data_IF_194467570333
#
_entry.id   IF_194467570333
#
_cell.length_a   1.000
_cell.length_b   1.000
_cell.length_c   1.000
_cell.angle_alpha   90.00
_cell.angle_beta   90.00
_cell.angle_gamma   90.00
#
_symmetry.space_group_name_H-M   'P 1'
#
loop_
_entity.id
_entity.type
_entity.pdbx_description
1 polymer ?
#
# COMPACT_ATOMS: atom_id res chain seq x y z
N UNK A 1 4.05 -9.13 -28.50
CA UNK A 1 5.20 -8.61 -27.63
C UNK A 1 5.99 -10.09 -27.25
N UNK A 2 7.29 -10.19 -27.57
CA UNK A 2 8.26 -11.03 -26.91
C UNK A 2 9.44 -10.58 -26.30
N UNK A 3 9.63 -10.93 -25.03
CA UNK A 3 10.11 -10.89 -24.08
C UNK A 3 11.40 -11.72 -23.52
N UNK A 4 12.45 -12.33 -24.47
CA UNK A 4 13.67 -13.01 -24.25
C UNK A 4 12.81 -14.50 -24.52
N UNK A 5 12.51 -14.75 -25.77
CA UNK A 5 11.83 -15.88 -26.36
C UNK A 5 10.80 -16.29 -25.51
N UNK A 6 9.66 -15.91 -24.74
CA UNK A 6 8.78 -16.07 -24.28
C UNK A 6 7.54 -15.25 -25.13
N UNK A 7 6.67 -16.31 -25.53
CA UNK A 7 5.24 -15.38 -26.58
C UNK A 7 4.59 -15.18 -25.06
N UNK A 8 4.16 -13.89 -24.73
CA UNK A 8 3.25 -13.36 -23.68
C UNK A 8 1.81 -13.33 -24.50
N UNK A 9 0.67 -13.91 -24.05
CA UNK A 9 -0.55 -13.87 -24.23
C UNK A 9 -1.59 -13.16 -23.25
N UNK A 10 -1.97 -11.72 -23.82
CA UNK A 10 -2.56 -10.64 -22.44
C UNK A 10 -3.84 -10.86 -22.63
N UNK A 11 -4.65 -11.62 -22.09
CA UNK A 11 -6.45 -12.15 -22.15
C UNK A 11 -6.86 -10.15 -20.97
N UNK A 12 -7.44 -9.56 -21.95
CA UNK A 12 -7.86 -8.11 -21.23
C UNK A 12 -9.69 -8.70 -21.44
N UNK A 13 -9.73 -10.05 -21.59
CA UNK A 13 -11.42 -10.06 -21.61
C UNK A 13 -11.31 -10.53 -19.90
N UNK A 14 -12.55 -9.44 -19.49
CA UNK A 14 -12.60 -9.58 -18.11
C UNK A 14 -12.41 -8.62 -17.17
N UNK A 15 -12.35 -7.31 -17.56
CA UNK A 15 -12.33 -6.01 -16.89
C UNK A 15 -13.80 -5.73 -16.86
N UNK A 16 -14.06 -5.62 -15.77
CA UNK A 16 -15.72 -5.22 -15.63
C UNK A 16 -15.00 -3.99 -14.84
N UNK A 17 -15.52 -2.88 -15.61
CA UNK A 17 -15.81 -2.01 -14.95
C UNK A 17 -16.73 -1.52 -13.53
N UNK A 18 -15.92 -1.61 -12.28
CA UNK A 18 -16.85 -1.69 -11.45
C UNK A 18 -17.55 -0.22 -11.40
N UNK A 19 -19.06 -0.45 -11.79
CA UNK A 19 -19.89 0.57 -11.45
C UNK A 19 -20.01 0.58 -9.51
N UNK A 20 -18.77 0.72 -9.21
CA UNK A 20 -18.41 0.14 -7.70
C UNK A 20 -18.81 1.89 -6.95
N UNK A 21 -19.51 1.74 -5.83
CA UNK A 21 -19.11 2.72 -5.41
C UNK A 21 -17.92 3.34 -4.97
N UNK A 22 -17.48 4.61 -4.51
CA UNK A 22 -15.76 5.23 -4.63
C UNK A 22 -15.34 4.48 -2.94
N UNK A 23 -16.30 4.20 -2.46
CA UNK A 23 -15.87 3.41 -0.96
C UNK A 23 -15.46 2.00 -1.06
N UNK A 24 -15.88 0.63 -2.25
CA UNK A 24 -15.07 -0.13 -2.36
C UNK A 24 -13.81 -0.16 -2.70
N UNK A 25 -13.48 0.81 -3.90
CA UNK A 25 -11.80 0.85 -4.18
C UNK A 25 -11.15 1.35 -2.41
N UNK A 26 -11.58 2.27 -1.72
CA UNK A 26 -11.19 2.50 -0.47
C UNK A 26 -10.96 1.46 0.46
N UNK A 27 -11.73 0.23 0.84
CA UNK A 27 -11.80 -0.83 0.72
C UNK A 27 -10.25 -2.15 0.09
N UNK A 28 -10.45 -1.60 -1.03
CA UNK A 28 -9.28 -2.87 -1.80
C UNK A 28 -8.27 -1.79 -1.23
N UNK A 29 -7.87 -0.95 -1.41
CA UNK A 29 -6.92 -0.35 -1.39
C UNK A 29 -6.26 0.15 0.58
N UNK A 30 -7.41 0.05 1.05
CA UNK A 30 -7.01 -0.15 2.73
C UNK A 30 -6.41 -1.45 2.99
N UNK A 31 -6.27 -2.90 2.15
CA UNK A 31 -5.97 -3.99 2.61
C UNK A 31 -4.39 -4.13 2.45
N UNK A 32 -3.87 -4.42 3.45
CA UNK A 32 -2.14 -4.25 3.65
C UNK A 32 -1.45 -5.33 2.45
N UNK A 33 -2.67 -6.45 2.59
CA UNK A 33 -1.89 -7.52 1.77
C UNK A 33 -2.18 -7.73 0.00
N UNK A 34 -2.96 -6.72 0.16
CA UNK A 34 -2.94 -6.20 -1.75
C UNK A 34 -1.84 -5.26 -1.78
N UNK A 35 -1.63 -3.75 -0.90
CA UNK A 35 -0.50 -3.36 -1.27
C UNK A 35 0.83 -4.28 -1.57
N UNK A 36 1.20 -5.13 -0.59
CA UNK A 36 2.34 -5.66 -0.95
C UNK A 36 2.06 -6.24 -1.80
N UNK A 37 1.27 -7.10 -2.55
CA UNK A 37 0.99 -7.59 -3.59
C UNK A 37 1.39 -6.86 -4.78
N UNK A 38 0.91 -5.74 -5.18
CA UNK A 38 1.03 -4.73 -5.82
C UNK A 38 2.77 -4.00 -5.62
N UNK A 39 3.38 -3.81 -4.88
CA UNK A 39 4.63 -3.49 -4.66
C UNK A 39 5.82 -4.77 -5.22
N UNK A 40 5.60 -6.12 -4.82
CA UNK A 40 6.12 -7.04 -4.92
C UNK A 40 5.74 -7.28 -6.43
N UNK A 41 4.78 -7.20 -6.94
CA UNK A 41 4.70 -7.39 -8.58
C UNK A 41 5.08 -6.26 -9.31
N UNK A 42 5.45 -4.92 -8.81
CA UNK A 42 6.62 -3.45 -9.23
C UNK A 42 7.83 -3.82 -9.38
N UNK A 43 8.11 -5.07 -8.53
CA UNK A 43 9.74 -5.30 -8.14
C UNK A 43 9.81 -6.95 -8.82
N UNK A 44 8.92 -6.98 -9.47
CA UNK A 44 8.97 -8.41 -10.96
C UNK A 44 8.70 -9.82 -10.02
N UNK A 45 7.99 -9.59 -8.78
CA UNK A 45 7.53 -11.08 -8.31
C UNK A 45 6.47 -11.19 -9.16
N UNK A 46 6.35 -12.15 -10.51
CA UNK A 46 5.36 -12.25 -11.47
C UNK A 46 4.64 -13.39 -11.05
N UNK A 47 4.97 -14.33 -10.25
CA UNK A 47 3.86 -15.14 -9.65
C UNK A 47 3.64 -15.65 -8.63
N UNK A 48 2.39 -15.93 -8.66
CA UNK A 48 1.26 -16.43 -7.38
C UNK A 48 2.63 -17.25 -6.24
N UNK A 49 2.76 -18.23 -6.90
CA UNK A 49 3.57 -18.58 -5.62
C UNK A 49 4.93 -17.58 -5.21
N UNK A 50 5.78 -17.12 -5.65
CA UNK A 50 6.97 -16.25 -5.31
C UNK A 50 5.83 -15.29 -4.45
N UNK A 51 5.12 -15.00 -5.10
CA UNK A 51 4.00 -13.85 -3.94
C UNK A 51 3.36 -14.54 -2.15
N UNK A 52 3.40 -15.43 -2.56
CA UNK A 52 2.94 -16.85 -1.18
C UNK A 52 4.14 -16.83 -0.71
N UNK A 53 5.62 -16.89 -1.04
CA UNK A 53 6.49 -17.13 0.03
C UNK A 53 6.67 -15.85 0.47
N UNK A 54 6.95 -14.89 -0.41
CA UNK A 54 7.40 -13.21 0.37
C UNK A 54 6.83 -13.05 1.30
N UNK A 55 5.30 -13.30 1.03
CA UNK A 55 4.22 -12.58 2.34
C UNK A 55 3.79 -13.63 3.17
N UNK A 56 4.39 -14.68 3.39
CA UNK A 56 4.30 -15.88 4.27
C UNK A 56 2.92 -16.09 4.37
N UNK A 57 1.95 -16.24 3.36
CA UNK A 57 0.46 -16.81 3.31
C UNK A 57 0.51 -17.72 2.04
N UNK A 58 -0.95 -18.74 2.66
CA UNK A 58 -1.05 -19.44 1.45
C UNK A 58 -1.58 -18.95 0.00
N UNK A 59 -0.81 -20.06 -0.73
CA UNK A 59 -1.63 -19.88 -1.81
C UNK A 59 -2.61 -19.14 -2.74
N UNK A 60 -3.85 -19.85 -2.21
CA UNK A 60 -5.00 -19.94 -2.74
C UNK A 60 -5.57 -18.85 -1.75
N UNK A 61 -4.59 -18.07 -1.12
CA UNK A 61 -5.00 -16.42 -0.69
C UNK A 61 -4.52 -15.56 -1.55
N UNK A 62 -3.24 -15.28 -1.90
CA UNK A 62 -2.93 -14.73 -2.81
C UNK A 62 -3.78 -15.26 -4.13
N UNK A 63 -4.29 -15.73 -4.57
CA UNK A 63 -4.91 -16.15 -5.75
C UNK A 63 -6.15 -15.60 -5.82
N UNK A 64 -7.40 -15.86 -4.54
CA UNK A 64 -8.26 -14.72 -4.33
C UNK A 64 -8.08 -13.15 -4.26
N UNK A 65 -6.58 -12.67 -3.88
CA UNK A 65 -6.42 -11.19 -3.92
C UNK A 65 -6.13 -11.01 -5.10
N UNK A 66 -5.44 -12.04 -6.17
CA UNK A 66 -5.08 -11.47 -7.36
C UNK A 66 -6.54 -11.37 -8.01
N UNK A 67 -7.30 -12.39 -7.88
CA UNK A 67 -8.68 -12.11 -8.48
C UNK A 67 -9.73 -10.94 -8.63
N UNK A 68 -8.93 -10.73 -7.25
CA UNK A 68 -9.79 -9.04 -6.65
C UNK A 68 -9.54 -7.69 -7.24
N UNK A 69 -7.79 -7.86 -7.32
CA UNK A 69 -7.18 -6.92 -8.19
C UNK A 69 -7.39 -7.45 -9.34
N UNK A 70 -7.70 -8.27 -10.08
CA UNK A 70 -7.33 -8.24 -11.30
C UNK A 70 -9.01 -7.37 -11.93
N UNK A 71 -10.14 -7.68 -11.31
CA UNK A 71 -11.43 -7.24 -11.53
C UNK A 71 -11.73 -5.92 -11.04
N UNK A 72 -11.03 -5.28 -10.37
CA UNK A 72 -10.54 -3.86 -10.16
C UNK A 72 -9.68 -3.36 -11.27
N UNK A 73 -9.22 -4.07 -12.30
CA UNK A 73 -8.14 -3.45 -13.40
C UNK A 73 -7.00 -2.82 -12.88
N UNK A 74 -6.45 -3.21 -11.30
CA UNK A 74 -5.31 -2.94 -10.53
C UNK A 74 -4.13 -3.69 -11.12
N UNK A 75 -4.25 -5.53 -11.99
CA UNK A 75 -3.32 -6.02 -12.17
C UNK A 75 -3.92 -6.59 -13.40
N UNK A 76 -2.67 -6.88 -14.27
CA UNK A 76 -3.16 -7.66 -15.53
C UNK A 76 -2.79 -8.92 -15.67
N UNK A 77 -2.99 -10.30 -15.69
CA UNK A 77 -2.13 -11.46 -15.79
C UNK A 77 -2.39 -11.81 -17.47
N UNK A 78 -1.33 -12.56 -17.42
CA UNK A 78 -0.84 -12.95 -19.04
C UNK A 78 0.09 -14.45 -19.11
N UNK A 79 -1.02 -15.34 -19.90
CA UNK A 79 -0.13 -16.75 -19.79
C UNK A 79 1.32 -16.58 -20.50
N UNK A 80 1.94 -17.29 -19.80
CA UNK A 80 3.87 -17.57 -20.67
C UNK A 80 4.00 -18.75 -21.05
N UNK A 81 3.88 -19.04 -22.22
CA UNK A 81 4.22 -20.11 -22.80
C UNK A 81 5.84 -20.58 -22.96
N UNK A 82 6.17 -21.05 -21.96
CA UNK A 82 7.90 -21.47 -22.36
C UNK A 82 8.42 -22.30 -23.51
N UNK A 83 9.57 -22.30 -24.12
CA UNK A 83 9.57 -23.20 -25.30
C UNK A 83 9.88 -24.53 -24.49
N UNK A 84 10.23 -24.80 -23.43
CA UNK A 84 9.71 -26.29 -22.80
C UNK A 84 9.43 -25.58 -21.38
N UNK A 85 8.15 -26.79 -21.16
CA UNK A 85 7.49 -27.01 -19.98
C UNK A 85 6.10 -26.45 -19.74
N UNK A 86 5.54 -26.26 -19.03
CA UNK A 86 3.79 -25.82 -18.68
C UNK A 86 3.64 -24.55 -18.96
N UNK A 87 2.28 -24.24 -19.41
CA UNK A 87 1.94 -23.16 -19.63
C UNK A 87 2.10 -22.00 -17.83
N UNK A 88 2.08 -21.07 -17.95
CA UNK A 88 2.05 -20.29 -16.37
C UNK A 88 1.37 -19.24 -16.78
N UNK A 89 0.72 -18.79 -15.39
CA UNK A 89 -0.25 -17.50 -15.40
C UNK A 89 0.85 -16.64 -14.82
N UNK A 90 1.27 -15.61 -15.26
CA UNK A 90 1.98 -14.48 -14.17
C UNK A 90 1.17 -13.30 -14.53
N UNK A 91 1.13 -12.53 -13.07
CA UNK A 91 0.67 -11.14 -13.01
C UNK A 91 1.98 -9.74 -12.83
N UNK A 92 1.46 -9.10 -13.57
CA UNK A 92 2.16 -7.74 -13.50
C UNK A 92 0.71 -6.37 -13.34
N UNK A 93 1.52 -5.43 -12.47
CA UNK A 93 0.82 -3.85 -11.84
C UNK A 93 0.25 -3.44 -13.31
N UNK A 94 -0.72 -2.97 -13.36
CA UNK A 94 -0.89 -1.59 -14.07
C UNK A 94 -0.69 -0.63 -13.88
N UNK A 95 -0.71 0.24 -14.85
CA UNK A 95 -1.02 1.84 -14.65
C UNK A 95 -1.90 2.68 -13.54
N UNK A 96 -3.13 2.04 -13.99
CA UNK A 96 -3.85 2.57 -12.57
C UNK A 96 -3.67 1.58 -11.18
N UNK A 97 -3.06 0.50 -10.93
CA UNK A 97 -2.42 -0.01 -9.77
C UNK A 97 -1.09 0.79 -9.35
N UNK A 98 -0.15 1.45 -10.00
CA UNK A 98 0.82 1.84 -9.38
C UNK A 98 -0.03 3.89 -9.08
N UNK A 99 -0.37 4.05 -10.01
CA UNK A 99 -1.01 5.36 -9.68
C UNK A 99 -2.05 5.33 -8.41
N UNK A 100 -2.64 4.06 -8.09
CA UNK A 100 -3.30 4.10 -6.96
C UNK A 100 -2.07 4.01 -5.52
N UNK A 101 -1.17 3.42 -5.66
CA UNK A 101 -0.17 2.82 -4.92
C UNK A 101 0.60 4.34 -4.53
N UNK A 102 1.19 5.21 -5.69
CA UNK A 102 1.18 7.05 -5.46
C UNK A 102 0.80 7.56 -4.90
N UNK A 103 -0.82 7.54 -5.45
CA UNK A 103 -1.92 7.82 -4.31
C UNK A 103 -1.60 7.77 -2.94
N UNK A 104 -2.42 6.58 -2.79
CA UNK A 104 -1.93 6.42 -1.19
C UNK A 104 -0.76 6.85 -0.29
N UNK A 105 0.74 6.87 -0.97
CA UNK A 105 1.33 6.90 -0.70
C UNK A 105 1.60 8.43 -0.13
N UNK A 106 1.35 9.41 -0.73
CA UNK A 106 0.79 10.99 -1.08
C UNK A 106 -0.07 11.03 0.15
N UNK A 107 -1.12 10.52 0.29
CA UNK A 107 -2.21 10.92 1.28
C UNK A 107 -1.51 10.70 2.62
N UNK A 108 -0.80 9.33 2.90
CA UNK A 108 -0.04 9.45 4.17
C UNK A 108 0.40 9.67 4.34
N UNK A 109 1.56 10.06 3.31
CA UNK A 109 2.69 11.55 3.83
C UNK A 109 2.29 12.36 4.09
N UNK A 110 1.02 13.34 3.73
CA UNK A 110 0.83 14.30 3.71
C UNK A 110 0.08 14.76 4.74
N UNK A 111 -0.72 13.47 4.99
CA UNK A 111 -1.57 12.89 6.42
C UNK A 111 -0.25 13.50 7.62
N UNK A 112 0.84 12.56 7.35
CA UNK A 112 1.43 12.27 8.37
C UNK A 112 2.59 13.66 8.81
N UNK A 113 2.67 14.41 7.55
CA UNK A 113 3.04 15.69 7.74
C UNK A 113 2.62 16.90 8.78
N UNK A 114 0.73 16.40 8.36
CA UNK A 114 -0.15 17.78 9.53
C UNK A 114 -0.10 17.13 11.08
N UNK A 115 0.12 15.59 11.35
CA UNK A 115 0.12 15.53 12.27
C UNK A 115 1.48 15.95 13.14
N UNK A 116 2.60 16.00 12.20
CA UNK A 116 4.07 16.06 12.81
C UNK A 116 4.14 17.73 13.26
N UNK A 117 3.67 18.88 12.34
CA UNK A 117 3.75 20.11 12.28
C UNK A 117 2.42 20.82 13.33
N UNK A 118 1.68 19.86 13.91
CA UNK A 118 0.45 20.05 15.27
C UNK A 118 1.24 19.42 16.37
N UNK A 119 2.38 18.16 16.02
CA UNK A 119 2.95 17.52 17.59
C UNK A 119 3.92 19.15 17.59
N UNK A 120 4.79 19.32 16.36
CA UNK A 120 5.82 20.56 16.99
C UNK A 120 5.12 21.63 17.62
N UNK A 121 4.19 22.29 17.36
CA UNK A 121 3.26 23.22 17.67
C UNK A 121 2.93 22.73 19.13
N UNK A 122 2.12 22.25 19.48
CA UNK A 122 1.44 21.73 20.93
C UNK A 122 3.70 21.54 21.63
N UNK A 123 4.36 21.57 21.42
CA UNK A 123 5.63 20.98 22.11
C UNK A 123 5.97 22.40 22.53
N UNK A 124 6.01 23.11 21.39
CA UNK A 124 6.39 24.88 20.93
C UNK A 124 5.97 25.62 22.43
N UNK A 125 4.60 25.38 21.70
CA UNK A 125 3.36 25.91 22.84
C UNK A 125 3.76 25.90 24.16
N UNK A 126 3.92 24.55 24.56
CA UNK A 126 4.61 23.88 26.04
C UNK A 126 5.46 24.33 26.52
N UNK A 127 6.49 24.77 25.96
CA UNK A 127 7.99 25.06 26.04
C UNK A 127 7.45 26.45 26.16
N UNK A 128 6.98 27.38 25.45
CA UNK A 128 7.00 29.05 25.94
C UNK A 128 6.65 29.13 26.99
N UNK A 129 5.19 28.77 27.66
CA UNK A 129 4.88 28.05 29.08
C UNK A 129 5.63 28.07 30.07
N UNK A 130 6.71 27.29 29.89
CA UNK A 130 7.38 27.19 30.89
C UNK A 130 8.85 27.92 30.93
N UNK A 131 9.10 28.93 29.97
CA UNK A 131 9.46 29.91 29.38
C UNK A 131 8.96 31.25 29.97
N UNK A 132 8.02 31.23 30.21
CA UNK A 132 7.70 32.08 30.95
C UNK A 132 7.14 32.22 32.58
N UNK A 133 7.26 31.13 32.84
CA UNK A 133 7.38 30.96 34.25
C UNK A 133 5.26 30.37 34.37
N UNK A 134 4.80 30.17 33.36
CA UNK A 134 3.21 29.67 33.50
C UNK A 134 3.31 28.87 34.08
N UNK A 135 4.00 27.44 33.49
CA UNK A 135 3.38 26.24 34.04
C UNK A 135 4.98 25.75 34.98
N UNK A 136 5.17 25.12 36.25
CA UNK A 136 6.27 24.54 36.83
C UNK A 136 7.05 23.11 35.90
N UNK A 137 8.26 23.05 36.11
CA UNK A 137 8.90 21.72 35.44
C UNK A 137 8.43 20.84 35.34
N UNK A 138 7.88 20.40 36.58
CA UNK A 138 6.79 18.49 37.03
C UNK A 138 5.99 18.81 36.12
N UNK A 139 5.43 20.10 35.92
CA UNK A 139 3.98 20.10 34.94
C UNK A 139 4.26 19.99 33.30
N UNK A 140 5.35 20.91 33.16
CA UNK A 140 6.04 20.51 31.58
C UNK A 140 6.40 18.77 31.26
N UNK A 141 7.07 18.47 32.09
CA UNK A 141 7.12 16.96 31.85
C UNK A 141 6.08 15.78 31.93
N UNK A 142 4.82 16.24 32.60
CA UNK A 142 4.35 15.38 32.84
C UNK A 142 3.07 15.64 31.20
N UNK A 143 2.81 17.16 30.99
CA UNK A 143 1.87 17.39 29.61
C UNK A 143 2.57 16.95 28.57
N UNK A 144 4.15 16.86 28.37
CA UNK A 144 5.41 16.67 27.28
C UNK A 144 4.90 15.27 27.02
N UNK A 145 4.70 14.38 28.04
CA UNK A 145 4.91 13.27 28.23
C UNK A 145 3.55 12.51 27.40
N UNK A 146 2.14 13.58 27.83
CA UNK A 146 0.79 13.49 27.34
C UNK A 146 0.93 13.78 25.53
N UNK A 147 1.86 14.67 25.40
CA UNK A 147 1.86 14.87 23.99
C UNK A 147 2.75 14.04 23.13
N UNK A 148 3.68 13.45 23.49
CA UNK A 148 4.45 12.35 23.03
C UNK A 148 3.93 11.38 23.06
N UNK A 149 2.87 10.74 23.85
CA UNK A 149 1.85 9.84 24.00
C UNK A 149 0.89 9.60 22.90
N UNK A 150 0.08 10.99 22.98
CA UNK A 150 -1.15 11.10 21.94
C UNK A 150 -0.04 10.74 20.66
N UNK A 151 0.61 11.07 20.01
CA UNK A 151 1.05 11.35 18.34
C UNK A 151 2.02 9.84 18.13
N UNK A 152 2.71 9.33 19.54
CA UNK A 152 3.23 8.43 18.89
C UNK A 152 3.25 7.13 18.10
N UNK A 153 1.48 7.31 17.45
CA UNK A 153 1.14 6.04 16.48
C UNK A 153 0.78 6.32 15.51
N UNK A 154 1.17 8.06 14.82
CA UNK A 154 0.84 8.65 14.05
C UNK A 154 2.25 8.82 13.56
N UNK A 155 3.47 9.09 14.56
CA UNK A 155 5.15 9.67 13.97
C UNK A 155 5.79 8.37 13.58
#
# INVERSE_FOLDING_TARGET
MTVGGRTLKYAHAGFRAPMAEPLELVRIASSETRRQILRLLQQGFDHPEDLAKKLKIRRTSVDKQLVELFDWGLVDRAAVFPPAGRPRIVYQVTQRGKDLLDLLERVVKEYSAGFRADFERELEGLEAKLAEGVIAEEMYFKRRKEIETRYATVL
#
